data_IF_663018585359
#
_entry.id   IF_663018585359
#
_cell.length_a   1.000
_cell.length_b   1.000
_cell.length_c   1.000
_cell.angle_alpha   90.00
_cell.angle_beta   90.00
_cell.angle_gamma   90.00
#
_symmetry.space_group_name_H-M   'P 1'
#
loop_
_entity.id
_entity.type
_entity.pdbx_description
1 polymer ?
#
# COMPACT_ATOMS: atom_id res chain seq x y z
N UNK A 1 13.56 6.19 5.87
CA UNK A 1 13.90 7.44 6.05
C UNK A 1 15.52 8.10 5.23
N UNK A 2 16.02 7.06 3.82
CA UNK A 2 16.72 6.67 2.82
C UNK A 2 15.70 6.97 1.82
N UNK A 3 14.76 6.87 1.84
CA UNK A 3 13.75 7.08 0.01
C UNK A 3 13.93 5.73 -0.60
N UNK A 4 14.39 4.53 0.06
CA UNK A 4 14.60 3.63 -0.86
C UNK A 4 13.85 2.54 -1.45
N UNK A 5 13.58 2.37 -2.59
CA UNK A 5 12.53 1.47 -3.14
C UNK A 5 13.12 -0.06 -2.69
N UNK A 6 12.19 -0.81 -2.27
CA UNK A 6 12.79 -2.00 -2.46
C UNK A 6 12.71 -2.72 -3.34
N UNK A 7 13.18 -4.16 -3.77
CA UNK A 7 12.93 -4.70 -4.86
C UNK A 7 12.00 -5.58 -4.05
N UNK A 8 10.57 -5.30 -4.29
CA UNK A 8 9.15 -6.07 -3.84
C UNK A 8 9.44 -7.48 -4.64
N UNK A 9 9.81 -7.73 -5.92
CA UNK A 9 9.46 -8.71 -6.64
C UNK A 9 10.58 -9.63 -6.53
N UNK A 10 11.90 -9.41 -6.60
CA UNK A 10 13.11 -10.36 -5.85
C UNK A 10 12.89 -10.88 -4.64
N UNK A 11 12.25 -10.09 -3.33
CA UNK A 11 11.80 -10.16 -2.13
C UNK A 11 10.87 -11.58 -2.09
N UNK A 12 9.60 -11.03 -3.02
CA UNK A 12 8.63 -11.70 -3.07
C UNK A 12 9.04 -13.35 -3.61
N UNK A 13 9.91 -13.36 -4.84
CA UNK A 13 10.33 -14.40 -5.33
C UNK A 13 11.14 -15.61 -4.09
N UNK A 14 12.29 -14.85 -3.19
CA UNK A 14 12.95 -15.33 -2.28
C UNK A 14 12.10 -15.66 -1.27
N UNK A 15 10.90 -15.33 -0.98
CA UNK A 15 10.04 -15.60 0.05
C UNK A 15 9.39 -16.75 -0.51
N UNK A 16 8.90 -16.89 -1.40
CA UNK A 16 8.21 -18.67 -2.21
C UNK A 16 9.28 -19.35 -2.38
N UNK A 17 10.35 -18.98 -2.45
CA UNK A 17 11.31 -19.99 -2.39
C UNK A 17 11.83 -21.09 -0.77
N UNK A 18 11.26 -20.42 0.22
CA UNK A 18 11.66 -20.52 1.58
C UNK A 18 10.40 -21.27 1.91
N UNK A 19 8.87 -20.74 1.01
CA UNK A 19 7.47 -21.55 1.62
C UNK A 19 7.19 -20.02 2.79
N UNK A 20 7.72 -19.03 2.67
CA UNK A 20 7.18 -18.12 3.40
C UNK A 20 6.35 -16.74 3.05
N UNK A 21 5.51 -16.11 3.30
CA UNK A 21 4.90 -15.70 3.30
C UNK A 21 5.17 -14.10 3.00
N UNK A 22 4.79 -13.22 2.24
CA UNK A 22 4.97 -11.52 1.93
C UNK A 22 3.94 -11.02 2.04
N UNK A 23 3.94 -10.03 3.28
CA UNK A 23 2.43 -8.91 3.32
C UNK A 23 4.34 -7.15 3.22
N UNK A 24 3.60 -7.09 1.60
CA UNK A 24 4.19 -5.38 2.12
C UNK A 24 3.21 -4.25 2.42
N UNK A 25 3.97 -3.18 2.99
CA UNK A 25 3.18 -2.36 3.72
C UNK A 25 3.69 -1.18 2.88
N UNK A 26 2.41 -0.82 1.83
CA UNK A 26 2.72 0.52 0.51
C UNK A 26 2.38 1.65 1.07
N UNK A 27 2.81 2.09 2.30
CA UNK A 27 1.81 3.37 3.19
C UNK A 27 2.27 4.32 2.46
N UNK A 28 3.77 4.46 2.41
CA UNK A 28 4.97 5.23 1.83
C UNK A 28 4.99 5.41 -0.09
N UNK A 29 4.12 4.18 -0.51
CA UNK A 29 4.65 3.84 -1.69
C UNK A 29 3.11 4.25 -2.55
N UNK A 30 2.32 3.95 -2.26
CA UNK A 30 0.95 3.76 -2.73
C UNK A 30 0.32 4.91 -3.17
N UNK A 31 -0.14 5.47 -4.40
CA UNK A 31 -0.02 6.37 -5.37
C UNK A 31 0.87 7.05 -5.63
N UNK A 32 2.11 6.72 -5.42
CA UNK A 32 3.34 7.54 -6.54
C UNK A 32 4.07 6.17 -7.06
N UNK A 33 4.29 5.36 -6.18
CA UNK A 33 4.83 4.19 -7.22
C UNK A 33 4.03 3.03 -7.84
N UNK A 34 4.09 2.31 -8.49
CA UNK A 34 3.12 1.42 -9.31
C UNK A 34 3.21 0.20 -8.32
N UNK A 35 2.32 -0.07 -8.03
CA UNK A 35 2.28 -1.45 -7.59
C UNK A 35 1.90 -2.72 -7.84
N UNK A 36 2.38 -3.27 -8.17
CA UNK A 36 2.30 -4.66 -9.41
C UNK A 36 2.11 -5.58 -8.29
N UNK A 37 1.50 -6.48 -7.37
CA UNK A 37 1.26 -7.19 -6.35
C UNK A 37 1.19 -8.32 -7.02
N UNK A 38 0.05 -8.31 -7.73
CA UNK A 38 -0.31 -10.01 -8.86
C UNK A 38 0.65 -10.53 -9.29
N UNK A 39 1.24 -9.28 -10.02
CA UNK A 39 2.57 -9.83 -11.02
C UNK A 39 3.65 -10.37 -10.22
N UNK A 40 3.71 -9.23 -9.48
CA UNK A 40 5.28 -10.30 -8.14
C UNK A 40 4.96 -10.86 -7.41
N UNK A 41 3.43 -11.60 -7.38
CA UNK A 41 3.38 -12.86 -6.59
C UNK A 41 2.83 -12.66 -5.06
N UNK A 42 2.98 -11.21 -4.49
CA UNK A 42 2.71 -11.02 -2.90
C UNK A 42 1.49 -11.40 -2.52
N UNK A 43 1.45 -12.28 -1.70
CA UNK A 43 0.21 -12.93 -0.54
C UNK A 43 -0.36 -11.81 -0.40
N UNK A 44 0.15 -10.48 0.13
CA UNK A 44 -0.88 -9.34 0.71
C UNK A 44 -0.29 -8.39 0.75
N UNK A 45 -1.03 -6.98 1.17
CA UNK A 45 -0.52 -5.82 0.34
C UNK A 45 -1.83 -4.90 1.64
N UNK A 46 -0.69 -4.05 2.63
CA UNK A 46 -1.48 -3.26 3.65
C UNK A 46 -0.85 -1.60 2.82
N UNK A 47 -1.83 -0.42 2.94
CA UNK A 47 -1.64 0.73 2.57
C UNK A 47 -2.64 1.72 3.08
N UNK A 48 -2.96 2.69 3.63
CA UNK A 48 -3.53 3.85 3.28
C UNK A 48 -3.40 5.00 2.54
N UNK A 49 -4.91 5.87 2.45
CA UNK A 49 -5.31 6.73 1.69
C UNK A 49 -4.83 8.28 2.21
N UNK A 50 -4.07 8.17 3.65
CA UNK A 50 -3.78 9.30 4.31
C UNK A 50 -2.26 10.15 3.37
N UNK A 51 -1.50 9.40 2.71
CA UNK A 51 -0.32 10.10 2.13
C UNK A 51 -0.48 10.52 0.22
N UNK A 52 0.00 9.73 -0.06
CA UNK A 52 0.34 10.09 -1.90
C UNK A 52 -1.54 9.81 -2.43
N UNK A 53 -1.82 8.92 -2.10
CA UNK A 53 -3.56 8.48 -2.49
C UNK A 53 -4.20 9.53 -2.41
N UNK A 54 -3.62 11.46 -1.50
CA UNK A 54 -4.72 12.30 -1.30
C UNK A 54 -6.07 11.76 -0.68
N UNK A 55 -6.54 10.50 0.05
CA UNK A 55 -7.81 10.46 0.53
C UNK A 55 -8.33 10.84 2.09
N UNK A 56 -6.82 11.42 2.25
CA UNK A 56 -7.66 12.29 3.87
C UNK A 56 -7.19 10.39 5.13
N UNK A 57 -7.24 11.34 6.40
CA UNK A 57 -6.96 9.80 7.63
C UNK A 57 -7.77 9.43 7.80
N UNK A 58 -8.00 8.09 8.35
CA UNK A 58 -8.92 6.76 8.65
C UNK A 58 -9.59 5.86 7.87
N UNK A 59 -8.97 6.05 6.20
CA UNK A 59 -8.75 4.87 5.25
C UNK A 59 -7.28 4.16 5.21
N UNK A 60 -7.88 3.22 5.20
CA UNK A 60 -6.76 1.99 4.76
C UNK A 60 -7.34 1.07 3.76
N UNK A 61 -6.14 0.56 3.06
CA UNK A 61 -6.81 -1.08 2.28
C UNK A 61 -5.85 -2.20 2.54
N UNK A 62 -6.50 -3.23 2.50
CA UNK A 62 -5.60 -4.61 2.51
C UNK A 62 -6.42 -5.00 1.30
N UNK A 63 -4.96 -5.63 0.93
CA UNK A 63 -5.31 -7.09 -0.47
C UNK A 63 -4.75 -8.13 -0.02
N UNK A 64 -5.29 -9.07 -0.71
CA UNK A 64 -4.96 -10.29 -0.44
C UNK A 64 -5.13 -11.19 -1.56
N UNK A 65 -3.80 -12.08 -2.32
CA UNK A 65 -4.14 -12.90 -3.30
C UNK A 65 -5.74 -13.94 -2.89
N UNK A 66 -6.08 -13.36 -4.53
CA UNK A 66 -7.43 -14.56 -4.26
C UNK A 66 -6.73 -16.16 -3.83
N UNK A 67 -5.58 -16.78 -4.55
CA UNK A 67 -5.36 -18.25 -4.67
C UNK A 67 -5.00 -18.77 -3.14
N UNK A 68 -4.69 -17.45 -1.77
CA UNK A 68 -4.31 -17.50 -0.64
C UNK A 68 -5.35 -17.38 0.23
N UNK A 69 -6.68 -16.57 -0.33
CA UNK A 69 -7.66 -15.62 0.98
C UNK A 69 -8.58 -17.38 1.89
N UNK A 70 -8.47 -18.23 0.83
CA UNK A 70 -9.51 -19.34 1.77
C UNK A 70 -9.11 -19.94 2.65
N UNK A 71 -7.55 -19.65 2.74
CA UNK A 71 -6.19 -20.50 3.39
C UNK A 71 -6.21 -19.66 4.63
N UNK A 72 -6.25 -18.47 4.54
CA UNK A 72 -6.39 -17.20 5.43
C UNK A 72 -8.00 -17.33 6.56
N UNK A 73 -7.16 -17.47 7.23
CA UNK A 73 -8.66 -17.44 8.48
C UNK A 73 -8.12 -16.83 9.82
N UNK A 74 -8.89 -15.12 9.61
CA UNK A 74 -8.41 -14.15 10.42
C UNK A 74 -8.76 -14.25 12.10
N UNK A 75 -7.97 -14.02 13.14
CA UNK A 75 -8.47 -14.33 14.75
C UNK A 75 -9.20 -13.13 15.15
N UNK A 76 -8.95 -11.78 14.71
CA UNK A 76 -9.46 -10.41 15.13
C UNK A 76 -10.52 -10.09 13.83
N UNK A 77 -11.89 -10.08 13.82
CA UNK A 77 -12.82 -9.86 13.45
C UNK A 77 -13.49 -9.77 14.02
N UNK A 78 -14.64 -8.84 13.38
CA UNK A 78 -15.82 -8.29 13.88
C UNK A 78 -17.13 -8.63 13.19
N UNK A 79 -18.30 -8.42 13.35
CA UNK A 79 -19.56 -8.88 12.92
C UNK A 79 -19.79 -9.05 11.41
N UNK A 80 -19.20 -7.28 10.76
CA UNK A 80 -19.33 -7.60 9.53
C UNK A 80 -18.33 -8.15 8.70
N UNK A 81 -17.28 -9.20 8.91
CA UNK A 81 -16.70 -10.63 8.41
C UNK A 81 -17.77 -11.52 8.36
N UNK A 82 -18.70 -11.87 9.45
CA UNK A 82 -20.20 -13.03 9.10
C UNK A 82 -20.67 -12.68 7.83
N UNK A 83 -20.79 -13.90 6.92
CA UNK A 83 -21.56 -14.26 5.85
C UNK A 83 -23.38 -12.90 6.29
N UNK A 84 -23.60 -13.49 6.92
CA UNK A 84 -25.06 -12.74 7.24
C UNK A 84 -25.02 -11.87 8.85
N UNK A 85 -24.59 -10.67 8.71
CA UNK A 85 -23.48 -9.63 9.70
C UNK A 85 -24.73 -8.99 10.52
N UNK A 86 -26.62 -9.20 9.88
CA UNK A 86 -27.41 -9.25 11.23
C UNK A 86 -28.11 -10.16 11.41
N UNK A 87 -27.82 -11.44 10.71
CA UNK A 87 -28.40 -12.27 11.48
C UNK A 87 -28.13 -12.58 13.26
N UNK A 88 -26.49 -11.54 13.43
CA UNK A 88 -26.38 -11.38 14.74
C UNK A 88 -26.43 -13.47 15.48
N UNK A 89 -26.04 -14.19 15.26
CA UNK A 89 -25.28 -15.77 15.37
C UNK A 89 -24.12 -15.54 15.99
N UNK A 90 -24.56 -15.75 17.60
CA UNK A 90 -23.67 -15.64 18.60
C UNK A 90 -22.29 -17.06 18.16
N UNK A 91 -22.65 -17.76 18.00
CA UNK A 91 -21.48 -18.87 17.74
C UNK A 91 -22.07 -19.57 16.90
N UNK A 92 -21.05 -20.97 16.01
CA UNK A 92 -19.76 -20.04 15.95
C UNK A 92 -19.28 -19.13 15.01
N UNK A 93 -18.28 -18.58 14.88
CA UNK A 93 -18.06 -17.33 14.11
C UNK A 93 -17.84 -17.99 12.77
N UNK A 94 -18.82 -17.83 12.02
CA UNK A 94 -18.21 -17.84 10.28
C UNK A 94 -17.71 -16.91 9.57
N UNK A 95 -16.68 -17.12 8.43
CA UNK A 95 -16.11 -15.93 7.79
C UNK A 95 -16.87 -16.22 6.52
N UNK A 96 -17.17 -14.83 5.77
CA UNK A 96 -17.46 -14.70 4.43
C UNK A 96 -16.03 -14.83 3.84
N UNK A 97 -16.41 -15.55 1.99
CA UNK A 97 -15.58 -16.18 1.65
C UNK A 97 -15.17 -15.23 0.23
N UNK A 98 -15.37 -13.98 0.57
CA UNK A 98 -14.78 -12.56 -0.07
C UNK A 98 -14.13 -12.12 1.46
N UNK A 99 -13.67 -10.65 0.33
CA UNK A 99 -12.42 -9.70 1.05
C UNK A 99 -13.09 -9.40 2.69
N UNK A 100 -14.39 -9.30 2.63
CA UNK A 100 -15.07 -8.84 3.70
C UNK A 100 -14.84 -9.78 4.98
N UNK A 101 -14.22 -10.89 4.83
CA UNK A 101 -13.87 -11.60 5.98
C UNK A 101 -12.93 -10.85 6.79
N UNK A 102 -12.10 -9.65 6.56
CA UNK A 102 -10.98 -9.12 7.16
C UNK A 102 -11.62 -7.72 7.98
N UNK A 103 -13.08 -7.97 7.44
CA UNK A 103 -13.40 -6.54 8.21
C UNK A 103 -13.80 -6.82 9.36
N UNK A 104 -13.92 -5.45 10.60
CA UNK A 104 -14.01 -5.57 12.06
C UNK A 104 -15.67 -5.10 12.37
N UNK A 105 -16.01 -3.95 12.73
CA UNK A 105 -17.43 -3.12 13.14
C UNK A 105 -17.47 -2.69 11.49
N UNK A 106 -18.30 -1.67 12.21
CA UNK A 106 -18.96 -0.70 11.44
C UNK A 106 -17.94 0.18 10.16
N UNK A 107 -18.16 0.45 9.02
CA UNK A 107 -16.61 0.98 8.50
C UNK A 107 -16.87 2.73 8.62
N UNK A 108 -16.09 3.26 8.26
CA UNK A 108 -15.86 5.01 8.48
C UNK A 108 -16.40 4.99 7.26
N UNK A 109 -17.86 5.31 7.32
CA UNK A 109 -18.12 6.07 5.82
C UNK A 109 -17.90 7.22 5.21
N UNK A 110 -17.62 8.37 6.42
CA UNK A 110 -17.27 9.83 5.52
C UNK A 110 -15.90 9.64 5.22
N UNK A 111 -14.82 8.37 5.69
CA UNK A 111 -13.35 8.65 5.59
C UNK A 111 -13.07 7.93 3.71
N UNK A 112 -14.52 7.43 3.24
CA UNK A 112 -14.43 6.28 2.60
C UNK A 112 -15.12 7.41 1.24
N UNK A 113 -15.85 8.41 1.96
CA UNK A 113 -16.26 9.39 0.25
C UNK A 113 -15.02 10.73 0.77
N UNK A 114 -14.63 10.54 1.44
CA UNK A 114 -13.21 11.70 1.56
C UNK A 114 -12.21 11.37 0.64
N UNK A 115 -11.83 10.01 0.33
CA UNK A 115 -11.01 9.06 -0.14
C UNK A 115 -11.25 9.15 -1.41
N UNK A 116 -12.43 9.20 -2.23
CA UNK A 116 -12.65 8.98 -3.13
C UNK A 116 -12.44 10.11 -4.58
N UNK A 117 -12.35 11.21 -4.31
CA UNK A 117 -11.74 12.29 -5.13
C UNK A 117 -10.15 12.72 -5.64
N UNK A 118 -9.43 11.90 -4.21
CA UNK A 118 -7.88 11.52 -4.31
C UNK A 118 -7.71 10.30 -5.58
N UNK A 119 -8.60 9.27 -4.93
CA UNK A 119 -8.24 7.88 -5.94
C UNK A 119 -9.28 8.25 -7.46
N UNK A 120 -10.21 8.80 -7.56
CA UNK A 120 -10.01 9.27 -9.39
C UNK A 120 -9.01 9.88 -9.51
N UNK A 121 -8.58 11.12 -8.99
CA UNK A 121 -7.83 12.17 -9.74
C UNK A 121 -6.68 10.78 -10.50
N UNK A 122 -6.30 10.24 -9.37
CA UNK A 122 -5.56 9.09 -9.48
C UNK A 122 -5.34 8.11 -10.91
N UNK A 123 -6.76 7.58 -11.27
CA UNK A 123 -6.70 6.97 -12.10
C UNK A 123 -7.21 7.61 -13.15
N UNK A 124 -7.68 8.86 -13.19
CA UNK A 124 -7.57 10.08 -14.36
C UNK A 124 -6.19 9.94 -14.62
N UNK A 125 -5.58 10.52 -14.19
CA UNK A 125 -3.81 10.90 -14.49
C UNK A 125 -2.73 9.49 -15.09
N UNK A 126 -3.31 8.69 -14.03
CA UNK A 126 -2.60 7.21 -13.99
C UNK A 126 -1.00 6.90 -13.54
N UNK A 127 -1.23 6.36 -12.74
CA UNK A 127 0.27 5.85 -11.47
C UNK A 127 1.49 6.16 -12.32
N UNK A 128 1.77 5.37 -13.75
CA UNK A 128 3.27 5.69 -14.41
C UNK A 128 2.93 7.85 -14.94
N UNK A 129 2.69 7.99 -15.11
CA UNK A 129 2.62 9.52 -15.50
C UNK A 129 3.01 10.47 -13.91
N UNK A 130 2.16 10.30 -13.60
CA UNK A 130 2.46 9.80 -11.31
C UNK A 130 3.31 9.91 -11.58
N UNK A 131 4.39 8.70 -11.45
CA UNK A 131 5.73 8.34 -10.87
C UNK A 131 7.05 9.27 -12.01
N UNK A 132 6.78 9.56 -13.09
CA UNK A 132 7.75 10.24 -14.29
C UNK A 132 7.84 11.76 -13.62
N UNK A 133 6.27 12.22 -13.10
CA UNK A 133 6.66 13.56 -12.52
C UNK A 133 7.53 13.49 -11.32
N UNK A 134 6.98 12.57 -10.70
CA UNK A 134 7.74 12.17 -9.17
C UNK A 134 9.35 12.23 -9.45
N UNK A 135 9.76 11.21 -10.18
CA UNK A 135 11.31 11.15 -10.12
C UNK A 135 11.98 12.51 -10.80
N UNK A 136 11.48 13.81 -11.66
CA UNK A 136 11.60 14.89 -12.06
C UNK A 136 11.81 15.83 -10.94
N UNK A 137 10.43 16.05 -10.26
CA UNK A 137 10.73 16.68 -9.22
C UNK A 137 11.65 16.47 -7.62
N UNK A 138 11.75 14.85 -7.53
CA UNK A 138 12.59 14.55 -6.48
C UNK A 138 14.21 14.98 -7.32
N UNK A 139 14.65 14.43 -8.56
CA UNK A 139 15.53 14.73 -8.81
C UNK A 139 16.44 16.34 -8.85
N UNK A 140 15.24 17.19 -9.15
CA UNK A 140 15.45 18.80 -8.61
C UNK A 140 15.97 18.97 -7.04
N UNK A 141 15.09 18.83 -6.00
CA UNK A 141 15.77 18.42 -5.11
C UNK A 141 16.84 17.85 -4.30
N UNK A 142 16.91 16.24 -5.30
CA UNK A 142 18.18 15.86 -5.19
C UNK A 142 19.69 16.53 -5.20
N UNK A 143 19.66 17.04 -6.88
CA UNK A 143 20.30 17.78 -7.13
C UNK A 143 20.59 19.15 -6.76
N UNK A 144 19.58 19.99 -6.51
CA UNK A 144 19.88 21.20 -5.72
C UNK A 144 20.63 21.19 -4.50
N UNK A 145 20.30 19.88 -3.46
CA UNK A 145 20.52 19.64 -2.27
C UNK A 145 22.74 19.38 -2.55
N UNK A 146 22.56 18.53 -3.52
CA UNK A 146 24.27 18.36 -3.67
C UNK A 146 24.81 19.31 -4.30
N UNK A 147 24.27 20.59 -5.02
CA UNK A 147 24.67 21.69 -5.78
C UNK A 147 25.24 22.33 -4.19
N UNK A 148 24.56 22.62 -2.92
CA UNK A 148 24.45 23.46 -1.79
C UNK A 148 25.44 22.91 -0.96
N UNK A 149 26.03 21.62 -1.35
CA UNK A 149 27.15 20.84 -1.01
C UNK A 149 26.60 19.90 0.47
N UNK A 150 24.84 19.85 0.75
CA UNK A 150 24.19 19.07 1.74
C UNK A 150 24.37 17.56 1.34
N UNK A 151 24.76 17.06 2.50
CA UNK A 151 24.73 15.06 2.82
C UNK A 151 23.12 14.63 2.76
N UNK A 152 22.92 14.00 1.38
CA UNK A 152 22.31 13.54 1.06
C UNK A 152 22.10 12.08 1.00
N UNK A 153 20.94 11.29 1.77
CA UNK A 153 21.46 9.70 2.54
C UNK A 153 20.34 8.93 1.13
N UNK A 154 19.96 9.80 0.01
CA UNK A 154 18.55 8.98 -0.75
C UNK A 154 19.72 8.18 -1.97
N UNK A 155 19.07 7.10 -2.13
CA UNK A 155 19.83 6.08 -3.42
C UNK A 155 20.32 7.55 -4.72
N UNK A 156 21.22 7.25 -5.43
CA UNK A 156 21.36 7.95 -6.72
C UNK A 156 20.72 7.65 -7.60
N UNK A 157 20.63 6.13 -7.61
CA UNK A 157 19.64 5.58 -8.93
C UNK A 157 18.21 6.31 -8.95
N UNK A 158 17.47 7.01 -9.42
CA UNK A 158 16.10 7.95 -9.59
C UNK A 158 15.22 6.31 -9.22
N UNK A 159 15.75 5.21 -10.55
CA UNK A 159 14.54 3.83 -9.83
C UNK A 159 14.26 3.13 -9.07
N UNK A 160 15.36 3.73 -8.31
CA UNK A 160 15.09 3.10 -6.69
C UNK A 160 15.21 4.30 -5.61
N UNK A 161 15.42 5.14 -5.98
CA UNK A 161 14.88 6.41 -4.77
C UNK A 161 13.25 6.88 -5.40
N UNK A 162 12.48 6.84 -3.89
CA UNK A 162 11.21 7.20 -3.24
C UNK A 162 10.90 8.78 -3.78
N UNK A 163 9.76 9.18 -3.17
CA UNK A 163 8.86 10.41 -3.04
C UNK A 163 9.41 11.43 -2.34
N UNK A 164 10.92 10.95 -1.54
CA UNK A 164 10.94 12.22 -0.38
C UNK A 164 12.96 11.93 -0.70
N UNK A 165 13.34 13.50 -0.07
CA UNK A 165 14.85 13.32 -0.56
C UNK A 165 15.01 13.93 1.23
N UNK A 166 16.09 12.97 1.54
CA UNK A 166 16.52 12.87 3.12
C UNK A 166 18.02 13.53 2.87
N UNK A 167 17.89 14.86 3.45
CA UNK A 167 18.99 15.83 3.97
C UNK A 167 19.80 15.75 5.09
N UNK A 168 20.72 15.28 5.50
CA UNK A 168 21.87 15.78 7.08
C UNK A 168 22.00 17.01 6.69
N UNK A 169 21.57 17.74 7.97
CA UNK A 169 21.91 19.10 7.81
C UNK A 169 22.66 19.40 9.38
#
# INVERSE_FOLDING_TARGET
KSAYINDAEAIAKRCRSVGARLLLDVFQAAGVIPIKAQEWGVDAVVGGCLKFLCGGPGNVFFYVDPAISSEMKPRLTGWMAHPAPFSFEPVPMRHREDAYRYLNGTPQIACLYAASPGLEIHNEIGIEAIREKNKRMVALLYDGAREHGWDVTCPEDPERRGSTVAINA
#
